data_IF_623129957282
#
_entry.id   IF_623129957282
#
_cell.length_a   1.000
_cell.length_b   1.000
_cell.length_c   1.000
_cell.angle_alpha   90.00
_cell.angle_beta   90.00
_cell.angle_gamma   90.00
#
_symmetry.space_group_name_H-M   'P 1'
#
loop_
_entity.id
_entity.type
_entity.pdbx_description
1 polymer ?
#
# COMPACT_ATOMS: atom_id res chain seq x y z
N UNK A 1 -63.26 -81.15 -18.49
CA UNK A 1 -61.61 -80.69 -18.86
C UNK A 1 -61.68 -79.67 -19.55
N UNK A 2 -60.69 -78.49 -18.86
CA UNK A 2 -60.76 -77.12 -19.20
C UNK A 2 -60.78 -76.61 -20.79
N UNK A 3 -61.59 -76.08 -21.16
CA UNK A 3 -61.37 -75.35 -22.78
C UNK A 3 -61.18 -73.93 -22.34
N UNK A 4 -59.83 -73.35 -23.30
CA UNK A 4 -59.48 -71.81 -23.28
C UNK A 4 -60.28 -70.87 -23.95
N UNK A 5 -60.20 -69.62 -23.43
CA UNK A 5 -61.00 -68.27 -23.98
C UNK A 5 -60.19 -67.98 -25.05
N UNK A 6 -61.24 -67.98 -26.10
CA UNK A 6 -60.49 -67.03 -27.70
C UNK A 6 -59.98 -65.54 -27.05
N UNK A 7 -59.54 -65.19 -28.38
CA UNK A 7 -58.75 -63.85 -28.59
C UNK A 7 -59.44 -62.89 -28.63
N UNK A 8 -59.38 -61.50 -28.39
CA UNK A 8 -59.44 -60.60 -28.88
C UNK A 8 -58.88 -59.24 -29.28
N UNK A 9 -58.07 -59.25 -30.17
CA UNK A 9 -56.75 -58.03 -30.02
C UNK A 9 -57.86 -56.85 -31.11
N UNK A 10 -57.20 -55.74 -30.38
CA UNK A 10 -58.11 -54.41 -30.89
C UNK A 10 -57.43 -53.87 -31.53
N UNK A 11 -56.99 -53.25 -32.78
CA UNK A 11 -56.25 -52.77 -33.53
C UNK A 11 -56.62 -50.66 -33.63
N UNK A 12 -55.79 -50.61 -32.93
CA UNK A 12 -55.39 -48.83 -32.60
C UNK A 12 -55.08 -48.58 -33.86
N UNK A 13 -55.89 -47.54 -35.04
CA UNK A 13 -54.75 -46.60 -35.79
C UNK A 13 -54.55 -45.36 -35.61
N UNK A 14 -53.25 -45.19 -35.77
CA UNK A 14 -52.98 -44.04 -35.14
C UNK A 14 -53.43 -42.78 -35.86
N UNK A 15 -53.51 -41.35 -35.27
CA UNK A 15 -53.75 -40.02 -36.42
C UNK A 15 -52.82 -39.66 -36.31
N UNK A 16 -52.18 -39.17 -37.66
CA UNK A 16 -51.20 -38.17 -38.07
C UNK A 16 -51.85 -36.70 -37.92
N UNK A 17 -50.96 -35.77 -37.03
CA UNK A 17 -51.36 -34.43 -36.49
C UNK A 17 -50.59 -33.88 -37.47
N UNK A 18 -50.99 -32.88 -38.31
CA UNK A 18 -50.66 -31.96 -39.28
C UNK A 18 -50.16 -30.55 -38.66
N UNK A 19 -49.22 -30.61 -38.42
CA UNK A 19 -48.48 -29.34 -37.79
C UNK A 19 -48.46 -28.18 -38.68
N UNK A 20 -49.60 -26.75 -38.66
CA UNK A 20 -49.60 -25.76 -39.64
C UNK A 20 -48.67 -24.98 -38.78
N UNK A 21 -47.50 -24.37 -39.99
CA UNK A 21 -46.89 -23.48 -40.00
C UNK A 21 -47.78 -22.06 -39.95
N UNK A 22 -46.92 -21.01 -38.57
CA UNK A 22 -47.74 -20.16 -38.81
C UNK A 22 -46.52 -18.94 -39.12
N UNK A 23 -46.74 -17.86 -40.13
CA UNK A 23 -45.83 -16.65 -40.27
C UNK A 23 -45.17 -16.06 -39.30
N UNK A 24 -43.60 -16.09 -39.89
CA UNK A 24 -42.89 -15.21 -38.73
C UNK A 24 -43.60 -13.81 -38.94
N UNK A 25 -43.31 -12.80 -37.62
CA UNK A 25 -43.70 -11.54 -37.80
C UNK A 25 -42.45 -10.68 -37.82
N UNK A 26 -41.91 -9.88 -39.03
CA UNK A 26 -40.54 -8.93 -38.71
C UNK A 26 -40.11 -8.77 -37.61
N UNK A 27 -39.37 -8.74 -37.14
CA UNK A 27 -38.67 -7.57 -36.24
C UNK A 27 -38.02 -6.36 -36.22
N UNK A 28 -38.57 -4.96 -35.64
CA UNK A 28 -37.97 -4.32 -35.84
C UNK A 28 -36.85 -3.53 -35.53
N UNK A 29 -36.16 -2.77 -36.63
CA UNK A 29 -34.67 -2.34 -36.51
C UNK A 29 -33.96 -2.13 -35.10
N UNK A 30 -33.02 -2.66 -34.11
CA UNK A 30 -32.71 -1.98 -33.23
C UNK A 30 -31.78 -0.59 -33.84
N UNK A 31 -32.40 0.70 -32.87
CA UNK A 31 -31.67 1.62 -33.47
C UNK A 31 -30.80 1.55 -32.22
N UNK A 32 -28.78 1.63 -32.46
CA UNK A 32 -28.19 2.19 -31.52
C UNK A 32 -28.41 3.48 -30.55
N UNK A 33 -28.24 3.43 -29.23
CA UNK A 33 -28.11 4.26 -28.30
C UNK A 33 -27.12 5.12 -28.96
N UNK A 34 -27.31 6.42 -28.54
CA UNK A 34 -25.92 7.47 -28.06
C UNK A 34 -25.23 6.88 -27.64
N UNK A 35 -24.21 7.09 -27.79
CA UNK A 35 -22.88 7.34 -26.87
C UNK A 35 -23.02 8.00 -25.66
N UNK A 36 -23.01 7.52 -24.56
CA UNK A 36 -23.18 8.02 -23.17
C UNK A 36 -21.71 9.18 -23.66
N UNK A 37 -22.15 10.51 -22.64
CA UNK A 37 -20.82 11.55 -22.47
C UNK A 37 -19.88 10.59 -21.82
N UNK A 38 -18.61 10.27 -22.17
CA UNK A 38 -17.51 10.08 -21.35
C UNK A 38 -17.69 11.07 -19.67
N UNK A 39 -17.83 10.07 -18.73
CA UNK A 39 -17.46 10.62 -17.37
C UNK A 39 -16.90 11.48 -17.13
N UNK A 40 -17.15 12.99 -16.48
CA UNK A 40 -16.01 14.56 -16.59
C UNK A 40 -15.16 13.73 -16.14
N UNK A 41 -13.64 14.08 -16.54
CA UNK A 41 -12.65 13.62 -15.94
C UNK A 41 -12.38 14.01 -14.65
N UNK A 42 -12.54 13.22 -13.59
CA UNK A 42 -12.18 12.97 -12.09
C UNK A 42 -11.58 14.16 -12.18
N UNK A 43 -11.84 14.93 -11.17
CA UNK A 43 -10.61 16.60 -10.23
C UNK A 43 -9.43 15.69 -10.33
N UNK A 44 -8.26 16.31 -10.45
CA UNK A 44 -6.99 15.97 -10.68
C UNK A 44 -6.68 15.53 -9.15
N UNK A 45 -6.30 14.30 -8.82
CA UNK A 45 -5.44 13.74 -7.33
C UNK A 45 -5.21 14.66 -6.69
N UNK A 46 -5.52 15.09 -5.31
CA UNK A 46 -4.57 16.14 -4.51
C UNK A 46 -3.72 16.01 -4.39
N UNK A 47 -2.81 15.18 -5.08
CA UNK A 47 -0.77 14.64 -4.82
C UNK A 47 -0.94 14.03 -5.71
N UNK A 48 0.73 14.34 -5.96
CA UNK A 48 1.62 13.98 -7.25
C UNK A 48 1.91 12.82 -6.97
N UNK A 49 2.77 12.46 -5.80
CA UNK A 49 3.01 10.63 -5.89
C UNK A 49 3.40 10.38 -4.02
N UNK A 50 2.86 8.99 -4.02
CA UNK A 50 3.62 8.44 -3.01
C UNK A 50 4.84 8.60 -2.43
N UNK A 51 4.92 8.65 -1.06
CA UNK A 51 6.39 8.17 -0.46
C UNK A 51 5.79 6.97 0.82
N UNK A 52 6.53 6.20 -0.08
CA UNK A 52 6.38 4.58 1.07
C UNK A 52 7.73 4.68 1.81
N UNK A 53 7.28 4.79 3.16
CA UNK A 53 8.68 5.17 4.69
C UNK A 53 7.90 3.72 5.38
N UNK A 54 9.63 3.07 5.23
CA UNK A 54 10.18 1.76 5.85
C UNK A 54 10.97 2.11 6.85
N UNK A 55 10.67 1.42 8.26
CA UNK A 55 11.38 1.62 9.33
C UNK A 55 12.24 0.37 9.42
N UNK A 56 13.60 0.84 10.03
CA UNK A 56 14.78 0.34 10.21
C UNK A 56 14.37 -0.04 12.02
N UNK A 57 13.90 -0.91 12.30
CA UNK A 57 12.99 -1.26 14.23
C UNK A 57 14.73 -0.79 14.60
N UNK A 58 15.89 -1.81 14.43
CA UNK A 58 16.65 -1.87 15.42
C UNK A 58 17.46 -0.15 15.68
N UNK A 59 17.55 0.64 15.52
CA UNK A 59 17.60 1.95 15.29
C UNK A 59 16.95 2.74 15.99
N UNK A 60 15.56 2.57 15.63
CA UNK A 60 14.38 3.33 16.06
C UNK A 60 14.39 2.91 17.44
N UNK A 61 14.40 1.88 18.09
CA UNK A 61 14.89 1.35 19.33
C UNK A 61 15.97 2.18 20.68
N UNK A 62 16.97 2.44 19.82
CA UNK A 62 17.63 3.30 19.95
C UNK A 62 17.49 5.01 20.77
N UNK A 63 16.68 5.31 19.39
CA UNK A 63 16.80 6.52 19.95
C UNK A 63 15.71 6.73 19.78
N UNK A 64 14.40 5.53 20.34
CA UNK A 64 13.10 5.84 20.91
C UNK A 64 13.14 6.13 22.54
N UNK A 65 12.06 7.20 22.85
CA UNK A 65 12.07 7.74 24.41
C UNK A 65 10.90 6.44 24.91
N UNK A 66 10.03 6.13 23.96
CA UNK A 66 9.14 5.07 24.93
C UNK A 66 10.25 3.32 24.19
N UNK A 67 10.91 2.57 25.18
CA UNK A 67 11.39 1.14 24.61
C UNK A 67 10.67 0.14 24.85
N UNK A 68 9.14 0.06 25.24
CA UNK A 68 8.35 -1.20 25.93
C UNK A 68 8.16 -2.16 24.33
N UNK A 69 8.06 -1.31 23.36
CA UNK A 69 7.79 -2.46 22.45
C UNK A 69 9.54 -3.12 21.93
N UNK A 70 10.35 -2.46 22.15
CA UNK A 70 11.88 -2.75 21.97
C UNK A 70 12.67 -4.14 22.95
N UNK A 71 11.99 -4.10 23.64
CA UNK A 71 11.99 -5.47 24.55
C UNK A 71 11.81 -6.81 23.99
N UNK A 72 11.05 -7.07 22.72
CA UNK A 72 10.69 -7.85 22.10
C UNK A 72 11.29 -7.84 20.86
N UNK A 73 12.19 -7.00 20.15
CA UNK A 73 12.50 -6.98 18.84
C UNK A 73 13.74 -7.93 18.67
N UNK A 74 14.55 -8.51 19.44
CA UNK A 74 15.23 -9.06 19.18
C UNK A 74 14.64 -10.73 18.58
N UNK A 75 14.38 -11.47 18.33
CA UNK A 75 13.97 -12.14 16.96
C UNK A 75 12.71 -12.85 16.57
N UNK A 76 12.14 -11.10 16.76
CA UNK A 76 11.05 -10.91 16.00
C UNK A 76 11.34 -10.56 14.26
N UNK A 77 10.73 -10.40 13.54
CA UNK A 77 10.69 -10.14 11.95
C UNK A 77 11.00 -8.81 11.72
N UNK A 78 11.14 -7.80 12.73
CA UNK A 78 11.06 -6.62 12.54
C UNK A 78 12.88 -6.13 13.49
N UNK A 79 13.36 -7.45 13.79
CA UNK A 79 14.63 -6.96 14.09
C UNK A 79 15.84 -7.05 12.96
N UNK A 80 15.55 -7.87 11.92
CA UNK A 80 16.44 -7.76 10.45
C UNK A 80 15.54 -7.66 9.53
N UNK A 81 14.05 -7.35 9.19
CA UNK A 81 13.33 -6.41 8.48
C UNK A 81 12.92 -5.18 8.13
N UNK A 82 12.83 -4.45 6.99
CA UNK A 82 12.08 -3.15 7.33
C UNK A 82 10.57 -3.73 7.43
N UNK A 83 9.89 -2.54 8.61
CA UNK A 83 8.51 -2.53 8.48
C UNK A 83 7.95 -1.34 7.97
N UNK A 84 6.83 -1.39 7.63
CA UNK A 84 6.01 -0.18 7.42
C UNK A 84 5.92 1.02 8.72
N UNK A 85 6.58 2.21 8.18
CA UNK A 85 5.83 3.36 8.79
C UNK A 85 4.43 3.78 8.31
N UNK A 86 4.23 3.93 6.75
CA UNK A 86 3.57 4.20 6.60
C UNK A 86 3.09 4.81 4.86
N UNK A 87 2.17 4.83 4.10
CA UNK A 87 1.94 5.35 2.64
C UNK A 87 1.77 6.69 2.39
N UNK A 88 2.31 7.63 1.77
CA UNK A 88 2.28 9.20 2.64
C UNK A 88 2.04 9.71 0.72
N UNK A 89 0.87 10.39 0.29
CA UNK A 89 0.41 11.32 -0.08
C UNK A 89 1.63 12.89 -0.05
N UNK A 90 2.52 12.75 -1.42
CA UNK A 90 3.10 14.21 -1.34
C UNK A 90 2.88 14.56 -2.58
N UNK A 91 2.86 16.10 -2.52
CA UNK A 91 3.06 17.05 -3.90
C UNK A 91 3.76 17.14 -4.28
N UNK A 92 4.09 17.20 -5.97
CA UNK A 92 5.37 17.49 -6.55
C UNK A 92 6.03 18.82 -6.52
N UNK A 93 7.04 18.78 -6.83
CA UNK A 93 7.83 20.06 -6.26
C UNK A 93 7.08 21.42 -7.05
N UNK A 94 6.02 21.29 -7.82
CA UNK A 94 5.27 22.11 -8.95
C UNK A 94 4.10 22.20 -7.93
N UNK A 95 3.50 21.14 -7.58
CA UNK A 95 2.48 21.26 -6.59
C UNK A 95 2.64 22.08 -5.11
N UNK A 96 4.12 21.65 -4.54
CA UNK A 96 3.99 22.50 -3.15
C UNK A 96 4.67 23.76 -3.58
N UNK A 97 5.09 24.25 -4.37
CA UNK A 97 4.73 25.91 -4.88
C UNK A 97 3.87 26.96 -3.95
N UNK A 98 4.56 27.66 -3.37
CA UNK A 98 3.46 28.44 -2.21
C UNK A 98 2.78 27.64 -1.03
N UNK A 99 2.59 26.42 -0.80
CA UNK A 99 2.66 25.63 -0.06
C UNK A 99 3.11 26.08 1.58
N UNK A 100 2.11 25.90 2.50
CA UNK A 100 3.58 26.19 3.57
C UNK A 100 3.91 24.79 3.96
N UNK A 101 3.31 23.44 3.07
CA UNK A 101 3.70 22.32 3.36
C UNK A 101 4.05 21.24 2.30
N UNK A 102 5.22 20.73 1.84
CA UNK A 102 4.81 19.89 0.72
C UNK A 102 4.15 18.00 0.76
N UNK A 103 3.29 18.30 1.41
CA UNK A 103 2.42 17.18 1.35
C UNK A 103 0.96 17.59 2.08
N UNK A 104 0.00 16.95 1.85
CA UNK A 104 -1.27 17.13 2.34
C UNK A 104 -1.34 16.30 3.64
N UNK A 105 -1.82 16.61 4.67
CA UNK A 105 -2.39 15.83 5.80
C UNK A 105 -3.78 16.21 6.45
N UNK A 106 -4.25 15.77 7.05
CA UNK A 106 -5.32 15.55 7.76
C UNK A 106 -6.34 15.56 7.03
N UNK A 107 -7.34 15.51 6.16
CA UNK A 107 -7.96 15.44 4.69
C UNK A 107 -9.30 15.59 5.54
N UNK A 108 -10.25 16.31 4.79
CA UNK A 108 -11.33 16.19 5.10
C UNK A 108 -12.39 16.31 6.28
N UNK A 109 -12.90 14.95 6.86
CA UNK A 109 -13.39 14.95 7.58
C UNK A 109 -12.40 14.60 9.22
N UNK A 110 -11.35 14.08 8.24
CA UNK A 110 -10.22 14.01 9.93
C UNK A 110 -9.00 15.48 10.41
N UNK A 111 -9.36 16.48 9.47
CA UNK A 111 -8.63 17.79 9.99
C UNK A 111 -8.62 18.03 11.32
N UNK A 112 -10.00 17.69 12.70
CA UNK A 112 -9.37 18.18 13.92
C UNK A 112 -8.65 16.76 14.34
N UNK A 113 -7.82 15.61 13.55
CA UNK A 113 -7.16 14.90 14.00
C UNK A 113 -5.94 15.46 14.24
N UNK A 114 -5.85 16.33 13.58
CA UNK A 114 -4.15 17.37 13.32
C UNK A 114 -4.26 17.68 14.91
N UNK A 115 -5.20 17.88 16.01
CA UNK A 115 -4.88 18.54 17.06
C UNK A 115 -5.56 17.82 18.25
N UNK A 116 -6.49 16.88 17.83
CA UNK A 116 -6.60 15.76 19.33
C UNK A 116 -7.56 14.44 18.21
N UNK A 117 -6.65 13.47 18.75
CA UNK A 117 -6.68 11.94 18.54
C UNK A 117 -7.52 11.87 19.20
N UNK A 118 -9.11 11.17 18.81
CA UNK A 118 -10.24 10.97 19.69
C UNK A 118 -11.01 9.38 18.52
N UNK A 119 -11.54 8.94 19.06
CA UNK A 119 -12.25 7.86 19.04
C UNK A 119 -13.03 7.90 17.15
N UNK A 120 -13.21 9.31 16.35
CA UNK A 120 -13.76 9.51 14.85
C UNK A 120 -12.65 9.63 14.14
N UNK A 121 -10.89 9.51 14.57
CA UNK A 121 -9.84 9.62 13.88
C UNK A 121 -9.80 7.79 13.55
N UNK A 122 -10.14 6.78 14.09
CA UNK A 122 -10.09 5.64 13.62
C UNK A 122 -10.53 5.42 12.59
N UNK A 123 -9.75 4.94 11.51
CA UNK A 123 -10.06 4.14 10.47
C UNK A 123 -11.57 2.93 10.40
N UNK A 124 -12.24 2.83 11.25
CA UNK A 124 -13.46 2.14 11.42
C UNK A 124 -13.17 0.51 10.50
N UNK A 125 -11.96 0.23 10.49
CA UNK A 125 -11.66 -1.04 9.71
C UNK A 125 -10.30 -1.44 10.58
N UNK A 126 -10.35 -3.18 10.34
CA UNK A 126 -9.37 -3.98 11.12
C UNK A 126 -8.36 -3.65 9.69
N UNK A 127 -7.13 -3.62 10.56
CA UNK A 127 -5.73 -4.25 9.39
C UNK A 127 -5.89 -5.10 8.99
N UNK A 128 -5.17 -5.27 7.58
CA UNK A 128 -5.43 -6.89 6.95
C UNK A 128 -4.28 -7.69 7.96
N UNK A 129 -4.38 -8.77 7.97
CA UNK A 129 -3.65 -9.75 8.82
C UNK A 129 -2.29 -10.11 7.68
N UNK A 130 -2.29 -9.77 6.50
CA UNK A 130 -0.98 -10.04 5.68
C UNK A 130 0.11 -8.72 6.25
N UNK A 131 -0.62 -7.72 6.71
CA UNK A 131 -0.09 -6.73 6.91
C UNK A 131 0.37 -6.57 8.21
N UNK A 132 -0.15 -7.42 9.26
CA UNK A 132 0.51 -7.54 10.93
C UNK A 132 1.67 -8.06 10.88
N UNK A 133 2.61 -8.31 10.06
CA UNK A 133 4.25 -8.53 9.85
C UNK A 133 4.70 -7.54 9.29
N UNK A 134 4.20 -7.00 8.43
CA UNK A 134 4.75 -5.84 7.73
C UNK A 134 5.09 -4.68 8.69
N UNK A 135 3.96 -4.25 9.70
CA UNK A 135 3.35 -3.45 9.82
C UNK A 135 2.94 -3.57 11.66
N UNK A 136 4.29 -4.21 12.17
CA UNK A 136 4.13 -4.54 13.65
C UNK A 136 3.03 -3.29 14.36
N UNK A 137 3.39 -2.10 14.42
CA UNK A 137 3.54 -1.23 15.04
C UNK A 137 1.50 -0.95 14.61
N UNK A 138 1.55 -1.06 13.52
CA UNK A 138 -0.26 -0.83 13.19
C UNK A 138 -1.31 -1.75 14.39
N UNK A 139 -1.19 -2.80 14.47
CA UNK A 139 -1.45 -4.56 15.17
C UNK A 139 -1.09 -4.42 16.53
N UNK A 140 0.09 -3.43 17.30
CA UNK A 140 0.30 -3.48 19.00
C UNK A 140 -0.45 -2.41 19.41
N UNK A 141 -0.45 -2.62 20.87
CA UNK A 141 -1.53 -2.19 21.41
C UNK A 141 -3.19 -1.84 21.41
N UNK A 142 -3.66 -0.29 21.08
CA UNK A 142 -4.78 0.18 20.71
C UNK A 142 -4.88 0.20 19.56
N UNK A 143 -3.94 0.05 18.58
CA UNK A 143 -4.20 0.30 16.93
C UNK A 143 -3.90 2.02 16.81
N UNK A 144 -3.31 2.99 17.74
CA UNK A 144 -3.24 4.15 17.65
C UNK A 144 -2.05 4.44 16.41
N UNK A 145 -1.28 3.56 16.19
CA UNK A 145 -0.47 3.90 15.17
C UNK A 145 -1.03 4.00 13.86
N UNK A 146 -1.89 2.63 13.46
CA UNK A 146 -2.74 2.81 12.27
C UNK A 146 -3.69 3.90 11.73
N UNK A 147 -4.40 4.35 13.38
CA UNK A 147 -5.21 5.32 13.16
C UNK A 147 -4.67 6.72 12.71
N UNK A 148 -3.43 7.14 13.38
CA UNK A 148 -2.61 8.59 13.08
C UNK A 148 -2.36 7.78 11.63
N UNK A 149 -1.45 7.02 11.03
CA UNK A 149 -1.47 7.07 9.98
C UNK A 149 -2.58 7.12 8.65
N UNK A 150 -3.92 6.44 9.21
CA UNK A 150 -4.81 6.37 8.27
C UNK A 150 -5.25 8.32 8.29
N UNK A 151 -5.62 8.58 9.43
CA UNK A 151 -6.06 10.30 9.94
C UNK A 151 -5.19 10.97 9.20
N UNK A 152 -4.23 10.84 9.36
CA UNK A 152 -3.04 11.92 9.40
C UNK A 152 -2.45 11.58 7.36
N UNK A 153 -2.59 10.35 7.02
CA UNK A 153 -2.22 10.02 5.43
C UNK A 153 -3.13 9.54 4.39
N UNK A 154 -3.46 8.55 5.15
CA UNK A 154 -4.73 7.91 3.94
C UNK A 154 -5.96 8.70 3.92
N UNK A 155 -6.26 9.56 4.92
CA UNK A 155 -7.47 10.33 4.84
C UNK A 155 -7.42 11.46 3.54
N UNK A 156 -6.09 11.70 2.99
CA UNK A 156 -5.90 12.60 1.78
C UNK A 156 -5.80 11.91 0.21
N UNK A 157 -6.44 10.79 0.55
CA UNK A 157 -6.46 10.12 -0.52
C UNK A 157 -8.25 9.39 -1.21
N UNK A 158 -8.14 9.58 -2.37
CA UNK A 158 -9.58 8.42 -2.73
C UNK A 158 -10.24 7.30 -2.29
N UNK A 159 -9.36 6.90 -1.63
CA UNK A 159 -9.34 5.42 -0.81
C UNK A 159 -9.96 5.13 0.44
N UNK A 160 -10.83 4.24 0.23
CA UNK A 160 -11.72 3.77 2.00
C UNK A 160 -10.09 3.14 2.83
N UNK A 161 -11.05 3.47 4.00
CA UNK A 161 -9.93 3.15 4.74
C UNK A 161 -8.90 1.68 4.83
N UNK A 162 -9.89 0.76 4.27
CA UNK A 162 -9.63 -0.71 3.87
C UNK A 162 -8.72 -1.00 2.44
N UNK A 163 -8.83 0.09 1.77
CA UNK A 163 -8.32 -0.01 0.15
C UNK A 163 -6.85 0.65 0.74
N UNK A 164 -7.51 1.87 1.06
CA UNK A 164 -5.63 2.57 1.56
C UNK A 164 -4.77 1.25 2.54
N UNK A 165 -5.40 0.71 3.20
CA UNK A 165 -4.25 -0.65 3.67
C UNK A 165 -4.03 -1.65 2.90
N UNK A 166 -4.55 -1.63 1.98
CA UNK A 166 -4.19 -3.29 0.47
C UNK A 166 -3.61 -1.84 -0.42
N UNK A 167 -3.90 -1.07 -0.62
CA UNK A 167 -2.04 -0.08 -1.00
C UNK A 167 -0.79 -0.30 -0.21
N UNK A 168 -0.66 -0.20 0.60
CA UNK A 168 0.37 -0.21 1.58
C UNK A 168 1.23 -1.56 1.38
N UNK A 169 0.24 -2.77 1.16
CA UNK A 169 0.95 -4.09 1.11
C UNK A 169 1.02 -4.05 -0.42
N UNK A 170 0.57 -3.25 -1.14
CA UNK A 170 1.02 -3.65 -2.47
C UNK A 170 1.47 -2.65 -2.71
N UNK A 171 2.50 -1.50 -2.34
CA UNK A 171 3.31 -0.92 -2.41
C UNK A 171 4.68 -1.04 -1.73
N UNK A 172 4.39 -2.22 -1.12
CA UNK A 172 5.52 -2.96 -0.21
C UNK A 172 6.12 -4.02 -1.38
N UNK A 173 4.95 -5.16 -1.60
CA UNK A 173 5.36 -5.85 -2.92
C UNK A 173 5.73 -5.29 -4.11
N UNK A 174 5.44 -3.94 -4.33
CA UNK A 174 5.89 -3.13 -5.67
C UNK A 174 7.89 -3.55 -5.45
N UNK A 175 8.44 -3.52 -4.31
CA UNK A 175 10.15 -3.19 -4.10
C UNK A 175 10.37 -5.01 -4.07
N UNK A 176 11.23 -5.27 -4.10
CA UNK A 176 11.84 -6.26 -4.18
C UNK A 176 12.07 -6.98 -2.68
N UNK A 177 12.04 -8.01 -2.57
CA UNK A 177 12.23 -8.54 -0.93
C UNK A 177 11.28 -8.05 -0.51
N UNK A 178 10.11 -7.59 -0.93
CA UNK A 178 9.33 -6.96 0.65
C UNK A 178 9.82 -5.47 1.03
N UNK A 179 10.41 -4.95 -0.07
CA UNK A 179 11.61 -3.49 0.69
C UNK A 179 12.71 -4.22 1.47
N UNK A 180 12.61 -5.14 1.13
CA UNK A 180 14.01 -5.81 2.41
C UNK A 180 15.24 -6.78 1.56
N UNK A 181 16.00 -5.76 1.01
CA UNK A 181 16.74 -6.95 0.41
C UNK A 181 18.02 -7.36 1.00
N UNK A 182 18.47 -8.41 0.25
CA UNK A 182 19.10 -9.39 1.40
C UNK A 182 20.42 -8.91 1.49
N UNK A 183 21.25 -7.69 0.77
CA UNK A 183 22.07 -7.03 1.16
C UNK A 183 22.15 -6.38 2.32
N UNK A 184 20.59 -5.77 2.78
CA UNK A 184 20.41 -5.17 3.77
C UNK A 184 21.01 -5.90 4.70
N UNK A 185 20.39 -7.39 4.86
CA UNK A 185 19.89 -8.42 5.95
C UNK A 185 21.52 -9.14 6.01
N UNK A 186 22.61 -8.96 4.83
CA UNK A 186 23.81 -9.51 5.12
C UNK A 186 24.82 -8.70 5.58
N UNK A 187 23.95 -6.99 6.00
CA UNK A 187 25.12 -5.97 6.53
C UNK A 187 24.62 -5.44 7.67
N UNK A 188 23.26 -6.74 8.38
CA UNK A 188 23.53 -6.04 10.13
C UNK A 188 24.10 -6.60 11.01
N UNK A 189 24.93 -5.58 11.63
CA UNK A 189 26.14 -5.16 12.80
C UNK A 189 27.23 -4.55 11.88
N UNK A 190 26.66 -4.40 10.30
CA UNK A 190 28.57 -3.65 9.44
C UNK A 190 27.80 -2.90 9.07
N UNK A 191 28.53 -1.72 8.15
CA UNK A 191 28.22 -0.39 7.31
C UNK A 191 28.42 -0.81 5.89
N UNK A 192 27.68 -0.88 5.55
CA UNK A 192 27.83 -0.49 3.25
C UNK A 192 28.05 1.02 3.05
N UNK A 193 28.71 1.02 1.55
CA UNK A 193 28.77 2.31 1.36
C UNK A 193 27.01 2.77 0.70
N UNK A 194 26.39 4.05 1.16
CA UNK A 194 25.18 4.61 0.56
C UNK A 194 24.63 4.30 -0.84
N UNK A 195 25.64 4.40 -1.59
CA UNK A 195 25.27 4.14 -2.88
C UNK A 195 25.03 2.54 -3.57
N UNK A 196 25.79 1.94 -2.39
CA UNK A 196 25.37 0.13 -2.94
C UNK A 196 24.16 0.06 -2.26
N UNK A 197 24.02 0.27 -0.81
CA UNK A 197 22.77 -0.34 -0.43
C UNK A 197 21.37 0.55 -1.23
N UNK A 198 21.48 2.01 -1.52
CA UNK A 198 20.67 2.07 -2.61
C UNK A 198 20.19 1.55 -3.44
N UNK A 199 21.38 0.82 -4.20
CA UNK A 199 21.28 0.09 -5.80
C UNK A 199 20.43 -1.24 -5.00
N UNK A 200 21.04 -2.22 -3.86
CA UNK A 200 20.10 -2.56 -3.33
C UNK A 200 18.78 -3.51 -3.46
N UNK A 201 18.46 -2.42 -2.90
CA UNK A 201 16.82 -2.30 -3.49
C UNK A 201 15.99 -3.03 -4.73
N UNK A 202 17.00 -3.00 -5.97
CA UNK A 202 16.40 -3.75 -7.07
C UNK A 202 15.61 -2.31 -8.04
N UNK A 203 15.28 -1.19 -7.42
CA UNK A 203 14.49 -0.56 -7.94
C UNK A 203 15.54 0.59 -8.44
N UNK A 204 15.18 2.35 -9.22
CA UNK A 204 15.81 3.13 -9.79
C UNK A 204 16.23 3.69 -8.40
N UNK A 205 18.33 3.91 -8.73
CA UNK A 205 18.94 4.65 -7.30
C UNK A 205 18.00 5.78 -6.60
N UNK A 206 17.12 6.95 -7.64
CA UNK A 206 17.06 7.92 -7.64
C UNK A 206 15.63 7.88 -7.36
N UNK A 207 14.62 6.83 -6.94
CA UNK A 207 13.39 6.31 -6.62
C UNK A 207 13.69 6.29 -4.65
N UNK A 208 14.74 5.63 -4.44
CA UNK A 208 15.19 5.41 -3.07
C UNK A 208 16.05 6.48 -1.79
N UNK A 209 15.16 6.94 -0.68
CA UNK A 209 15.19 7.56 -0.06
C UNK A 209 16.22 7.06 1.41
N UNK A 210 17.42 7.69 1.54
CA UNK A 210 17.73 6.94 3.18
C UNK A 210 18.02 7.66 3.96
N UNK A 211 17.26 7.45 5.29
CA UNK A 211 17.09 8.56 6.49
C UNK A 211 18.35 7.72 7.43
N UNK A 212 18.97 8.42 7.92
CA UNK A 212 19.68 8.38 9.02
C UNK A 212 19.57 9.08 10.11
N UNK A 213 20.11 8.45 11.32
CA UNK A 213 20.84 9.40 12.17
C UNK A 213 21.78 9.95 12.14
N UNK A 214 21.86 11.08 13.33
CA UNK A 214 23.36 11.68 13.45
C UNK A 214 24.69 11.03 13.25
N UNK A 215 24.97 9.71 13.34
CA UNK A 215 25.89 8.67 13.35
C UNK A 215 26.05 8.21 12.44
N UNK A 216 25.73 8.45 11.16
CA UNK A 216 25.06 7.55 10.18
C UNK A 216 24.59 5.95 9.72
N UNK A 217 23.51 6.03 11.62
CA UNK A 217 22.77 4.63 10.91
C UNK A 217 21.91 4.94 10.82
N UNK A 218 21.10 4.12 9.53
CA UNK A 218 19.69 3.35 9.00
C UNK A 218 19.08 3.63 9.84
N UNK A 219 17.95 4.44 9.79
CA UNK A 219 16.56 4.44 10.90
C UNK A 219 15.53 4.83 9.55
N UNK A 220 15.54 5.03 8.53
CA UNK A 220 14.54 4.98 7.27
C UNK A 220 15.27 4.22 5.87
N UNK A 221 14.24 3.66 5.63
CA UNK A 221 14.26 3.81 3.71
C UNK A 221 12.62 4.22 3.07
N UNK A 222 12.61 5.35 2.30
CA UNK A 222 12.01 5.38 1.65
C UNK A 222 11.94 5.07 0.38
N UNK A 223 10.37 5.22 -0.42
CA UNK A 223 10.61 4.96 -1.97
C UNK A 223 9.43 5.78 -2.64
N UNK A 224 9.76 6.88 -3.48
CA UNK A 224 9.38 7.19 -4.46
C UNK A 224 8.06 6.26 -5.45
N UNK A 225 6.69 6.24 -5.09
CA UNK A 225 6.11 5.33 -5.99
C UNK A 225 5.15 6.56 -7.07
N UNK A 226 4.84 6.24 -8.53
CA UNK A 226 3.80 6.94 -8.78
C UNK A 226 2.44 6.10 -8.78
N UNK A 227 1.09 7.11 -9.02
CA UNK A 227 0.27 6.18 -8.66
C UNK A 227 -0.68 6.42 -9.92
N UNK A 228 -1.87 5.57 -9.96
CA UNK A 228 -3.37 5.31 -10.93
C UNK A 228 -4.24 6.54 -10.61
N UNK A 229 -5.01 6.73 -11.58
CA UNK A 229 -6.54 7.61 -11.60
C UNK A 229 -6.93 7.45 -10.13
N UNK A 230 -7.16 6.65 -9.56
CA UNK A 230 -8.09 6.08 -8.53
C UNK A 230 -6.85 6.12 -7.67
N UNK A 231 -5.68 6.65 -7.05
CA UNK A 231 -4.94 6.55 -6.46
C UNK A 231 -4.01 5.80 -5.77
N UNK A 232 -4.04 4.47 -6.60
CA UNK A 232 -3.33 3.17 -5.87
C UNK A 232 -2.12 3.54 -6.52
N UNK A 233 -1.32 3.33 -5.93
CA UNK A 233 0.24 3.64 -6.03
C UNK A 233 0.79 2.13 -6.95
N UNK A 234 1.70 2.58 -8.07
CA UNK A 234 2.05 1.92 -8.79
C UNK A 234 4.03 1.61 -8.55
N UNK A 235 4.52 1.74 -9.76
CA UNK A 235 5.87 2.01 -9.91
C UNK A 235 6.89 3.23 -9.31
N UNK A 236 8.10 2.18 -9.13
CA UNK A 236 8.89 3.43 -8.36
C UNK A 236 9.06 4.53 -9.03
N UNK A 237 9.11 5.85 -9.29
CA UNK A 237 9.78 7.21 -9.68
C UNK A 237 10.68 7.94 -9.30
N UNK A 238 11.12 8.62 -10.03
CA UNK A 238 12.20 9.55 -9.02
C UNK A 238 11.72 10.43 -7.92
N UNK A 239 12.72 10.35 -6.88
CA UNK A 239 12.17 11.47 -5.57
C UNK A 239 12.04 12.66 -6.43
N UNK A 240 11.00 13.75 -6.25
CA UNK A 240 11.19 15.23 -6.38
C UNK A 240 11.95 15.88 -5.04
N UNK A 241 12.35 17.08 -4.98
CA UNK A 241 13.20 17.75 -4.14
C UNK A 241 12.78 17.90 -2.93
N UNK A 242 11.23 18.07 -2.79
CA UNK A 242 10.31 18.14 -1.36
C UNK A 242 11.35 17.42 -0.74
N UNK A 243 11.28 15.51 -0.87
CA UNK A 243 11.53 15.14 0.16
C UNK A 243 13.36 14.49 -0.09
N UNK A 244 14.01 14.41 -1.64
CA UNK A 244 15.27 14.51 -1.41
C UNK A 244 16.23 15.02 -0.55
N UNK A 245 15.60 16.80 -0.75
CA UNK A 245 16.72 17.44 0.22
C UNK A 245 16.32 17.97 2.12
N UNK A 246 15.01 16.96 2.04
CA UNK A 246 14.63 16.57 3.78
C UNK A 246 15.48 15.74 4.48
N UNK A 247 15.82 16.49 5.97
CA UNK A 247 16.42 16.24 6.96
C UNK A 247 15.63 15.30 7.79
N UNK A 248 14.87 15.03 7.29
CA UNK A 248 13.89 13.53 7.86
C UNK A 248 13.67 12.91 6.93
N UNK A 249 13.49 12.49 5.67
CA UNK A 249 13.27 11.55 4.88
C UNK A 249 14.83 10.99 3.90
N UNK A 250 15.67 11.77 3.85
CA UNK A 250 16.75 11.49 2.91
C UNK A 250 17.99 11.41 3.75
N UNK A 251 18.14 11.93 5.52
CA UNK A 251 19.04 12.80 6.00
C UNK A 251 20.37 11.75 5.88
N UNK A 252 20.73 10.62 5.26
CA UNK A 252 21.85 10.21 4.81
C UNK A 252 22.28 10.88 3.76
N UNK A 253 21.96 11.41 2.88
CA UNK A 253 22.35 12.48 2.17
C UNK A 253 22.42 13.70 2.49
N UNK A 254 21.57 14.55 3.06
CA UNK A 254 21.65 15.86 4.22
C UNK A 254 22.76 15.77 4.91
N UNK A 255 22.89 14.50 5.61
CA UNK A 255 23.93 14.68 6.56
C UNK A 255 25.64 14.36 6.34
N UNK A 256 25.79 14.17 4.53
CA UNK A 256 26.82 13.71 4.00
C UNK A 256 27.47 12.09 4.49
N UNK A 257 26.53 10.81 4.55
CA UNK A 257 26.78 9.61 5.22
C UNK A 257 26.85 9.16 3.91
N UNK A 258 28.64 9.02 4.06
CA UNK A 258 29.27 8.01 2.82
C UNK A 258 28.95 6.54 2.61
N UNK A 259 28.71 6.19 4.30
CA UNK A 259 28.68 4.89 4.98
C UNK A 259 27.41 5.06 5.52
N UNK A 260 26.68 4.08 5.40
CA UNK A 260 25.44 3.83 6.29
C UNK A 260 25.58 2.43 7.29
N UNK A 261 25.52 2.97 8.72
CA UNK A 261 25.47 1.68 9.49
C UNK A 261 24.23 0.98 9.74
N UNK A 262 24.36 -0.45 9.25
CA UNK A 262 22.83 -1.03 9.59
C UNK A 262 22.82 -1.89 10.72
N UNK A 263 22.31 -0.88 12.06
CA UNK A 263 22.26 -1.79 13.65
C UNK A 263 21.62 -3.12 13.27
N UNK A 264 22.39 -3.88 13.88
CA UNK A 264 21.95 -5.02 14.68
C UNK A 264 20.51 -4.98 15.74
N UNK A 265 19.84 -5.32 16.50
CA UNK A 265 18.93 -5.81 17.46
C UNK A 265 19.39 -5.13 18.78
N UNK A 266 18.97 -4.33 20.01
CA UNK A 266 19.62 -4.64 20.70
C UNK A 266 21.25 -3.67 20.62
N UNK A 267 22.03 -3.71 19.70
CA UNK A 267 22.94 -3.09 19.51
C UNK A 267 23.03 -1.34 19.65
N UNK A 268 22.84 -0.52 20.53
CA UNK A 268 22.30 0.68 20.62
C UNK A 268 23.88 1.62 20.88
N UNK A 269 24.78 0.87 21.46
CA UNK A 269 26.37 1.43 21.78
C UNK A 269 27.12 1.16 20.83
N UNK A 270 26.94 0.81 19.61
CA UNK A 270 28.01 0.18 18.74
C UNK A 270 28.07 1.03 17.64
N UNK A 271 29.59 1.98 18.26
CA UNK A 271 30.46 3.09 17.72
C UNK A 271 30.39 4.70 17.94
#
# INVERSE_FOLDING_TARGET
>A
MRASPLFLVRILVPLLAVAACQPRTPTPPITPAPPSPAPAPSPASEFGFYLLSMTWEPNRCCTERDRQHCSQLPGSFAATHLTLHGLWPNFTDEQSRGKPRAWPQYCGAYQHCEHAEDASCAPGVAVPDELARLAPGYVAGTGAFATHEWSKHGSCTRLSAAEYFRAELAAIRAIPGDATPEALHATVGADLARDDLQRAFGVPPDSVLLGCDPHCRLARVGFCLAKDAGDHPTTPIACTANVTTSDYDNSCVTRGCQRVAVQAAGACDAR
#
